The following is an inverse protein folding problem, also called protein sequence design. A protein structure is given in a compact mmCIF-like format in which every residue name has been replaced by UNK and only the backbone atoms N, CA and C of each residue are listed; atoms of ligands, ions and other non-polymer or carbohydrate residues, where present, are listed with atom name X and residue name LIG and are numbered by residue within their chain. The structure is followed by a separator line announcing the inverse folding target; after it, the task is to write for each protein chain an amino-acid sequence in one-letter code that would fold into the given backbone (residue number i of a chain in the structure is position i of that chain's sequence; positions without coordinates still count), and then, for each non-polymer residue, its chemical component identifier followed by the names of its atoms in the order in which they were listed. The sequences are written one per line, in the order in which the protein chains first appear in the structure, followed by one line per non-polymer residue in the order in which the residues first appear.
data_IF_384639645246
#
_entry.id   IF_384639645246
#
_cell.length_a   1.000
_cell.length_b   1.000
_cell.length_c   1.000
_cell.angle_alpha   90.00
_cell.angle_beta   90.00
_cell.angle_gamma   90.00
#
_symmetry.space_group_name_H-M   'P 1'
#
loop_
_entity.id
_entity.type
_entity.pdbx_description
1 polymer ?
#
# COMPACT_ATOMS: atom_id res chain seq x y z
N UNK A 1 -2.69 -12.60 -3.82
CA UNK A 1 -2.17 -11.63 -4.71
C UNK A 1 -1.01 -11.57 -4.72
N UNK A 2 -0.25 -12.14 -5.71
CA UNK A 2 0.99 -11.70 -5.46
C UNK A 2 1.68 -10.43 -5.81
N UNK A 3 3.28 -10.14 -5.63
CA UNK A 3 3.71 -8.99 -5.15
C UNK A 3 3.42 -8.13 -6.54
N UNK A 4 3.36 -8.58 -7.81
CA UNK A 4 3.24 -7.99 -9.01
C UNK A 4 1.41 -7.01 -8.90
N UNK A 5 1.03 -8.21 -8.77
CA UNK A 5 -0.28 -7.81 -8.75
C UNK A 5 -0.64 -6.42 -7.83
N UNK A 6 -0.31 -6.57 -6.29
CA UNK A 6 -0.42 -5.50 -5.47
C UNK A 6 1.01 -4.17 -5.81
N UNK A 7 1.41 -4.65 -6.97
CA UNK A 7 2.34 -3.31 -7.11
C UNK A 7 1.17 -2.62 -8.46
N UNK A 8 0.60 -3.33 -9.39
CA UNK A 8 -0.48 -3.02 -10.41
C UNK A 8 -1.49 -2.22 -9.55
N UNK A 9 -1.92 -2.83 -8.45
CA UNK A 9 -2.92 -1.98 -7.33
C UNK A 9 -2.87 -1.15 -6.99
N UNK A 10 -1.36 -0.90 -6.72
CA UNK A 10 -0.84 0.42 -6.05
C UNK A 10 -0.89 1.67 -7.39
N UNK A 11 -0.50 1.13 -8.49
CA UNK A 11 0.12 1.77 -9.08
C UNK A 11 -1.75 2.74 -9.56
N UNK A 12 -2.68 1.90 -9.65
CA UNK A 12 -4.01 2.64 -10.23
C UNK A 12 -4.20 3.00 -8.95
N UNK A 13 -4.04 3.17 -7.46
CA UNK A 13 -5.01 4.03 -6.09
C UNK A 13 -3.74 5.14 -6.27
N UNK A 14 -2.33 5.19 -7.16
CA UNK A 14 -1.58 6.77 -7.43
C UNK A 14 -2.24 7.15 -8.36
N UNK A 15 -2.00 6.89 -9.41
CA UNK A 15 -3.20 7.20 -10.45
C UNK A 15 -4.64 8.26 -9.84
N UNK A 16 -4.92 7.48 -8.85
CA UNK A 16 -6.36 7.94 -8.89
C UNK A 16 -5.84 9.26 -7.69
N UNK A 17 -5.26 9.20 -6.94
CA UNK A 17 -4.77 9.97 -5.77
C UNK A 17 -4.57 11.18 -6.44
N UNK A 18 -3.33 10.99 -7.37
CA UNK A 18 -2.30 11.88 -8.28
C UNK A 18 -2.62 12.55 -9.32
N UNK A 19 -3.72 11.85 -9.82
CA UNK A 19 -3.74 11.77 -11.54
C UNK A 19 -2.56 11.88 -12.29
N UNK A 20 -1.34 10.75 -12.17
CA UNK A 20 -0.21 10.43 -12.37
C UNK A 20 0.04 9.35 -12.59
N UNK A 21 0.47 8.35 -13.46
CA UNK A 21 1.24 7.04 -13.40
C UNK A 21 2.09 7.15 -13.68
N UNK A 22 2.89 6.63 -12.04
CA UNK A 22 4.32 6.56 -12.30
C UNK A 22 4.74 6.03 -13.19
N UNK A 23 5.99 5.98 -14.28
CA UNK A 23 6.35 4.83 -14.87
C UNK A 23 7.11 3.57 -14.62
N UNK A 24 7.86 3.94 -13.34
CA UNK A 24 8.70 3.01 -12.64
C UNK A 24 8.02 2.98 -11.14
N UNK A 25 7.39 1.72 -10.17
CA UNK A 25 7.20 1.40 -9.05
C UNK A 25 8.13 0.40 -8.63
N UNK A 26 9.30 0.35 -8.49
CA UNK A 26 10.08 -0.71 -7.92
C UNK A 26 10.43 -0.24 -6.73
N UNK A 27 10.78 -1.38 -6.19
CA UNK A 27 10.99 -1.67 -4.55
C UNK A 27 11.41 -0.92 -3.91
N UNK A 28 12.72 0.01 -4.13
CA UNK A 28 13.89 1.00 -3.61
C UNK A 28 12.80 2.60 -4.04
N UNK A 29 12.25 2.35 -5.05
CA UNK A 29 11.85 3.67 -5.00
C UNK A 29 11.06 4.50 -3.68
N UNK A 30 11.56 5.92 -3.31
CA UNK A 30 11.72 6.38 -1.98
C UNK A 30 10.29 7.32 -2.61
N UNK A 31 8.65 7.02 -1.91
CA UNK A 31 7.64 7.39 -1.96
C UNK A 31 7.36 9.03 -1.94
N UNK A 32 8.08 9.76 -0.56
CA UNK A 32 8.00 10.93 -0.39
C UNK A 32 8.66 11.75 -1.11
N UNK A 33 10.03 11.06 -1.67
CA UNK A 33 11.50 12.09 -2.45
C UNK A 33 10.99 12.10 -3.87
N UNK A 34 10.86 10.69 -4.14
CA UNK A 34 10.61 10.32 -6.16
C UNK A 34 8.89 10.93 -6.05
N UNK A 35 7.84 10.01 -5.63
CA UNK A 35 6.47 10.07 -5.63
C UNK A 35 5.88 11.43 -5.14
N UNK A 36 6.84 12.16 -4.54
CA UNK A 36 6.57 13.45 -4.31
C UNK A 36 5.03 13.23 -3.08
N UNK A 37 5.21 12.29 -2.72
CA UNK A 37 3.69 11.81 -1.86
C UNK A 37 3.74 12.57 -0.40
N UNK A 38 3.30 13.52 0.26
CA UNK A 38 3.50 14.16 1.56
C UNK A 38 2.83 13.02 2.64
N UNK A 39 2.38 13.15 3.72
CA UNK A 39 2.25 12.64 4.90
C UNK A 39 0.64 12.38 4.45
N UNK A 40 -0.47 13.44 3.80
CA UNK A 40 -1.50 13.29 4.22
C UNK A 40 -1.49 12.78 2.48
N UNK A 41 -0.83 12.80 1.40
CA UNK A 41 -1.60 11.94 0.42
C UNK A 41 -0.93 10.74 0.36
N UNK A 42 -0.09 9.97 1.12
CA UNK A 42 0.46 8.61 1.38
C UNK A 42 -0.48 8.11 2.48
N UNK A 43 -1.47 8.66 3.24
CA UNK A 43 -2.77 8.53 4.10
C UNK A 43 -3.56 8.15 3.34
N UNK A 44 -3.98 9.19 2.20
CA UNK A 44 -4.89 8.60 1.50
C UNK A 44 -5.05 7.23 0.60
N UNK A 45 -4.02 7.38 0.09
CA UNK A 45 -3.22 5.91 -0.82
C UNK A 45 -3.38 5.03 0.16
N UNK A 46 -2.96 4.82 1.50
CA UNK A 46 -3.17 3.60 2.24
C UNK A 46 -4.57 3.37 2.55
N UNK A 47 -5.26 4.46 2.90
CA UNK A 47 -6.54 4.16 3.23
C UNK A 47 -7.44 3.90 2.32
N UNK A 48 -7.34 3.98 0.82
CA UNK A 48 -7.74 3.58 -0.53
C UNK A 48 -7.29 1.60 -0.91
N UNK A 49 -6.03 1.76 -0.18
CA UNK A 49 -5.59 0.51 -0.32
C UNK A 49 -6.49 -1.17 0.47
N UNK A 50 -6.54 0.08 2.06
CA UNK A 50 -7.15 -0.65 3.15
C UNK A 50 -8.59 -1.06 2.41
N UNK A 51 -9.21 0.22 2.15
CA UNK A 51 -10.65 -0.50 1.60
C UNK A 51 -10.65 -1.42 -0.04
N UNK A 52 -9.70 -1.34 -0.61
CA UNK A 52 -9.88 -2.25 -1.74
C UNK A 52 -9.56 -3.50 -1.65
N UNK A 53 -8.72 -3.39 -0.51
CA UNK A 53 -8.09 -5.04 -0.30
C UNK A 53 -8.75 -5.59 1.06
N UNK A 54 -9.64 -4.94 2.06
CA UNK A 54 -10.13 -5.48 2.83
C UNK A 54 -9.14 -5.84 3.78
N UNK A 55 -8.22 -4.65 4.48
CA UNK A 55 -7.22 -5.15 5.09
C UNK A 55 -6.68 -3.70 6.09
N UNK A 56 -6.18 -3.67 6.91
CA UNK A 56 -6.35 -2.87 8.65
C UNK A 56 -5.27 -2.27 8.64
N UNK A 57 -4.76 -1.24 8.04
CA UNK A 57 -3.27 -0.67 8.55
C UNK A 57 -3.11 0.51 9.79
N UNK A 58 -2.33 0.29 10.57
CA UNK A 58 -2.32 1.48 11.72
C UNK A 58 -0.97 2.20 11.31
N UNK A 59 -0.95 2.96 12.74
CA UNK A 59 0.20 4.53 12.65
C UNK A 59 1.31 3.87 12.22
N UNK A 60 1.76 2.61 13.05
CA UNK A 60 2.77 2.36 12.92
C UNK A 60 3.23 1.74 11.70
N UNK A 61 2.76 0.76 10.97
CA UNK A 61 2.61 0.56 9.75
C UNK A 61 2.95 1.45 9.09
N UNK A 62 2.22 2.25 9.10
CA UNK A 62 2.50 4.38 8.38
C UNK A 62 3.73 4.25 8.49
N UNK A 63 4.25 4.29 9.35
CA UNK A 63 5.52 5.15 10.12
C UNK A 63 6.89 3.93 9.11
N UNK A 64 6.72 2.87 9.09
CA UNK A 64 7.84 2.11 8.34
C UNK A 64 8.06 2.08 6.97
N UNK A 65 6.81 3.09 6.56
CA UNK A 65 6.78 2.65 4.70
C UNK A 65 7.93 4.09 4.94
N UNK A 66 8.46 4.03 4.28
CA UNK A 66 10.00 4.97 3.35
C UNK A 66 9.77 4.47 1.63
N UNK A 67 9.76 3.60 1.31
CA UNK A 67 9.91 3.21 -0.54
C UNK A 67 8.45 2.35 -0.68
N UNK A 68 9.01 2.05 -1.62
CA UNK A 68 7.17 1.46 -2.20
C UNK A 68 7.51 -0.36 -1.95
N UNK A 69 8.75 -0.70 -1.92
CA UNK A 69 8.74 -1.62 -1.14
C UNK A 69 8.31 -1.64 0.48
N UNK A 70 8.92 -1.27 1.16
CA UNK A 70 8.27 -1.31 2.42
C UNK A 70 6.71 -1.62 2.39
N UNK A 71 6.18 -0.61 1.96
CA UNK A 71 4.28 -0.59 1.39
C UNK A 71 4.64 -1.78 0.81
N UNK A 72 4.75 -2.64 -0.05
CA UNK A 72 4.37 -3.90 -0.29
C UNK A 72 4.50 -4.81 0.62
N UNK A 73 5.61 -4.63 1.16
CA UNK A 73 5.87 -5.76 2.37
C UNK A 73 4.66 -5.81 3.62
N UNK A 74 4.29 -4.51 3.56
CA UNK A 74 3.44 -4.16 4.88
C UNK A 74 1.87 -5.03 4.40
N UNK A 75 1.98 -4.87 3.23
CA UNK A 75 0.34 -4.92 2.33
C UNK A 75 0.55 -6.37 2.49
N UNK A 76 1.62 -7.30 2.11
CA UNK A 76 1.70 -8.46 1.84
C UNK A 76 1.40 -8.82 3.34
N UNK A 77 2.35 -8.44 4.51
CA UNK A 77 2.22 -8.89 5.42
C UNK A 77 0.30 -9.45 6.17
N UNK A 78 0.09 -7.55 5.81
CA UNK A 78 -1.94 -7.92 6.44
C UNK A 78 -2.29 -8.74 5.72
N UNK A 79 -2.21 -9.38 4.33
CA UNK A 79 -3.21 -10.24 3.41
C UNK A 79 -2.51 -11.48 3.70
N UNK A 80 -1.53 -11.53 4.20
CA UNK A 80 -0.93 -13.38 4.48
C UNK A 80 -1.35 -13.13 6.04
N UNK A 81 -1.81 -12.17 7.21
CA UNK A 81 -2.22 -12.32 8.40
C UNK A 81 -3.46 -12.33 8.48
N UNK A 82 -4.90 -12.62 7.04
CA UNK A 82 -5.89 -13.02 7.35
C UNK A 82 -6.45 -14.30 6.88
N UNK A 83 -6.13 -14.98 8.01
CA UNK A 83 -6.84 -16.31 7.82
C UNK A 83 -8.31 -16.20 8.84
N UNK A 84 -8.30 -16.10 8.59
CA UNK A 84 -8.76 -15.80 9.11
C UNK A 84 -10.17 -16.08 10.00
N UNK A 85 -9.39 -16.03 9.59
CA UNK A 85 -10.57 -15.90 10.01
C UNK A 85 -11.48 -15.68 10.61
N UNK A 86 -11.03 -15.60 10.52
CA UNK A 86 -11.61 -15.42 10.71
C UNK A 86 -12.73 -15.95 11.94
N UNK A 87 -12.14 -15.77 11.42
CA UNK A 87 -12.90 -15.67 11.67
C UNK A 87 -13.58 -15.83 12.39
N UNK A 88 -13.61 -16.32 12.36
CA UNK A 88 -14.09 -16.57 12.49
C UNK A 88 -14.63 -16.73 13.03
N UNK A 89 -14.42 -16.66 13.02
CA UNK A 89 -15.04 -16.86 13.74
C UNK A 89 -15.12 -17.47 13.73
N UNK A 90 -15.99 -16.93 13.56
CA UNK A 90 -15.81 -17.35 14.12
C UNK A 90 -16.12 -17.46 14.33
#
# INVERSE_FOLDING_TARGET
MDRQQLRNTLLDVLEQETWERPENLADDVKIREQLKLDSVDLLSVMLRVETLLNISLNSRDFEKVVTVGHLLDVIQSKLGATPVPMKKAA
#
